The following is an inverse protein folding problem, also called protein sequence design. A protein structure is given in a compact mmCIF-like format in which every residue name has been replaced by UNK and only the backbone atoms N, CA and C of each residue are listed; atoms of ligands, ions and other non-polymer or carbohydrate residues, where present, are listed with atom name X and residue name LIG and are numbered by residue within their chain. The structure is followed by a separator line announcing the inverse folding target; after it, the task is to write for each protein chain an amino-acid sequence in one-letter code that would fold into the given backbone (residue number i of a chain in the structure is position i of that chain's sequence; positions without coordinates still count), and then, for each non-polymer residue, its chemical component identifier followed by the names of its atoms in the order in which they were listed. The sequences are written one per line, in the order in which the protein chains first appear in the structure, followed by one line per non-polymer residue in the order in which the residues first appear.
data_IF_350984351048
#
_entry.id   IF_350984351048
#
_cell.length_a   1.000
_cell.length_b   1.000
_cell.length_c   1.000
_cell.angle_alpha   90.00
_cell.angle_beta   90.00
_cell.angle_gamma   90.00
#
_symmetry.space_group_name_H-M   'P 1'
#
loop_
_entity.id
_entity.type
_entity.pdbx_description
1 polymer ?
#
# COMPACT_ATOMS: atom_id res chain seq x y z
N UNK A 1 -29.09 -25.98 -3.37
CA UNK A 1 -28.37 -26.28 -4.13
C UNK A 1 -26.72 -25.78 -3.92
N UNK A 2 -25.65 -26.08 -4.63
CA UNK A 2 -24.21 -26.05 -4.28
C UNK A 2 -24.32 -24.57 -4.37
N UNK A 3 -23.49 -24.05 -3.37
CA UNK A 3 -22.75 -22.71 -3.10
C UNK A 3 -22.03 -22.23 -4.33
N UNK A 4 -20.85 -22.82 -4.93
CA UNK A 4 -20.08 -22.58 -6.57
C UNK A 4 -21.32 -22.31 -7.36
N UNK A 5 -22.44 -23.27 -7.51
CA UNK A 5 -23.46 -22.67 -8.74
C UNK A 5 -24.60 -21.96 -8.19
N UNK A 6 -24.74 -21.69 -7.02
CA UNK A 6 -25.73 -20.63 -6.82
C UNK A 6 -24.74 -18.95 -7.08
N UNK A 7 -23.71 -18.82 -6.69
CA UNK A 7 -22.83 -17.94 -6.71
C UNK A 7 -22.97 -17.49 -8.21
N UNK A 8 -22.53 -18.44 -9.56
CA UNK A 8 -22.58 -18.32 -10.59
C UNK A 8 -24.04 -17.83 -10.96
N UNK A 9 -25.00 -18.34 -10.92
CA UNK A 9 -26.32 -18.12 -11.23
C UNK A 9 -27.12 -17.00 -10.95
N UNK A 10 -26.43 -16.29 -9.94
CA UNK A 10 -26.92 -15.34 -9.14
C UNK A 10 -26.04 -13.77 -9.94
N UNK A 11 -25.26 -14.55 -11.02
CA UNK A 11 -23.82 -13.17 -11.42
C UNK A 11 -22.95 -12.61 -10.71
N UNK A 12 -23.20 -13.78 -9.23
CA UNK A 12 -22.36 -13.22 -8.37
C UNK A 12 -20.56 -13.34 -8.70
N UNK A 13 -20.24 -14.30 -9.63
CA UNK A 13 -19.20 -15.03 -10.26
C UNK A 13 -19.43 -14.66 -11.33
N UNK A 14 -17.77 -14.51 -12.29
CA UNK A 14 -18.25 -14.50 -14.08
C UNK A 14 -18.33 -15.89 -14.59
N UNK A 15 -17.59 -17.81 -13.64
CA UNK A 15 -17.61 -18.82 -13.87
C UNK A 15 -17.59 -19.38 -12.60
N UNK A 16 -18.31 -20.88 -12.59
CA UNK A 16 -17.89 -21.81 -11.86
C UNK A 16 -16.66 -21.71 -10.82
N UNK A 17 -15.82 -21.88 -11.84
CA UNK A 17 -14.24 -22.03 -11.35
C UNK A 17 -14.14 -20.17 -10.55
N UNK A 18 -14.90 -18.94 -10.60
CA UNK A 18 -14.16 -18.32 -9.77
C UNK A 18 -15.23 -18.18 -8.59
N UNK A 19 -16.24 -18.53 -8.96
CA UNK A 19 -17.29 -19.16 -7.76
C UNK A 19 -16.50 -20.00 -6.98
N UNK A 20 -15.72 -21.16 -7.19
CA UNK A 20 -15.31 -21.91 -6.51
C UNK A 20 -14.02 -21.72 -5.41
N UNK A 21 -13.23 -20.33 -6.48
CA UNK A 21 -11.69 -19.86 -6.06
C UNK A 21 -12.61 -18.73 -4.70
N UNK A 22 -13.88 -18.38 -4.73
CA UNK A 22 -14.15 -16.90 -3.80
C UNK A 22 -14.55 -18.01 -2.80
N UNK A 23 -15.07 -18.94 -3.01
CA UNK A 23 -15.30 -19.77 -1.33
C UNK A 23 -14.46 -20.52 -0.64
N UNK A 24 -13.14 -20.78 -1.14
CA UNK A 24 -12.15 -21.75 -0.81
C UNK A 24 -11.36 -20.44 -0.39
N UNK A 25 -11.58 -19.00 -0.75
CA UNK A 25 -10.62 -17.98 -0.19
C UNK A 25 -11.62 -17.37 0.83
N UNK A 26 -12.24 -18.08 1.45
CA UNK A 26 -13.13 -17.37 2.09
C UNK A 26 -14.08 -15.98 2.53
N UNK A 27 -13.90 -15.80 0.73
CA UNK A 27 -14.59 -14.41 0.40
C UNK A 27 -16.34 -14.63 0.59
N UNK A 28 -17.04 -15.58 1.03
CA UNK A 28 -18.32 -15.60 0.78
C UNK A 28 -18.82 -16.30 2.00
N UNK A 29 -19.97 -15.42 2.56
CA UNK A 29 -21.08 -15.81 3.26
C UNK A 29 -22.16 -16.24 3.02
N UNK A 30 -22.81 -16.86 3.52
CA UNK A 30 -24.31 -17.29 3.60
C UNK A 30 -24.84 -16.99 5.08
N UNK A 31 -25.76 -15.85 5.08
CA UNK A 31 -26.93 -15.86 6.16
C UNK A 31 -25.58 -15.17 7.08
N UNK A 32 -24.20 -14.24 6.41
CA UNK A 32 -23.61 -13.71 7.44
C UNK A 32 -22.55 -14.45 8.30
N UNK A 33 -22.43 -16.20 7.62
CA UNK A 33 -21.63 -16.75 7.93
C UNK A 33 -20.83 -17.04 6.94
N UNK A 34 -19.05 -16.93 7.28
CA UNK A 34 -18.32 -17.16 6.25
C UNK A 34 -18.45 -18.73 5.59
N UNK A 35 -18.51 -19.53 4.78
CA UNK A 35 -18.78 -20.21 3.73
C UNK A 35 -17.14 -20.70 3.08
N UNK A 36 -17.04 -21.43 3.75
CA UNK A 36 -15.24 -22.48 3.05
C UNK A 36 -15.49 -23.28 1.89
N UNK A 37 -16.80 -23.92 2.09
CA UNK A 37 -16.45 -25.07 1.30
C UNK A 37 -17.95 -25.33 0.08
N UNK A 38 -16.99 -24.94 -1.10
CA UNK A 38 -17.84 -25.07 -1.92
C UNK A 38 -19.32 -25.40 -2.50
N UNK A 39 -18.80 -26.79 -2.05
CA UNK A 39 -20.17 -27.87 -1.97
C UNK A 39 -21.17 -27.69 -1.13
N UNK A 40 -21.10 -26.48 -0.27
CA UNK A 40 -22.15 -26.30 0.69
C UNK A 40 -23.23 -26.18 -0.21
N UNK A 41 -24.26 -26.68 0.51
CA UNK A 41 -26.09 -26.34 0.17
C UNK A 41 -26.57 -25.48 0.46
N UNK A 42 -27.39 -24.38 -0.53
CA UNK A 42 -27.90 -23.39 -0.03
C UNK A 42 -29.33 -23.82 -0.52
N UNK A 43 -30.23 -23.08 0.58
CA UNK A 43 -31.34 -23.60 0.72
C UNK A 43 -32.40 -22.10 0.16
N UNK A 44 -33.25 -22.07 0.21
CA UNK A 44 -34.63 -21.04 -0.94
C UNK A 44 -34.39 -20.12 0.04
N UNK A 45 -34.42 -18.93 0.00
CA UNK A 45 -34.27 -17.64 1.02
C UNK A 45 -32.98 -17.48 1.83
N UNK A 46 -31.92 -18.80 1.37
CA UNK A 46 -30.60 -18.01 2.52
C UNK A 46 -29.91 -16.84 1.15
N UNK A 47 -29.70 -16.10 2.37
CA UNK A 47 -28.54 -14.33 1.66
C UNK A 47 -27.56 -15.04 1.12
N UNK A 48 -26.73 -15.11 -0.16
CA UNK A 48 -25.67 -15.10 -0.40
C UNK A 48 -24.99 -13.36 -0.47
N UNK A 49 -23.72 -13.09 0.17
CA UNK A 49 -22.85 -12.17 0.05
C UNK A 49 -21.78 -12.17 -0.04
N UNK A 50 -20.95 -11.47 -1.10
CA UNK A 50 -19.80 -11.52 -0.82
C UNK A 50 -18.84 -10.78 0.02
N UNK A 51 -17.79 -11.13 0.32
CA UNK A 51 -17.05 -10.15 1.22
C UNK A 51 -16.43 -9.24 0.44
N UNK A 52 -16.76 -7.98 0.53
CA UNK A 52 -16.07 -6.80 -0.43
C UNK A 52 -14.67 -6.93 -0.73
N UNK A 53 -14.15 -7.22 -1.52
CA UNK A 53 -12.75 -8.05 -2.28
C UNK A 53 -11.97 -6.27 -1.70
N UNK A 54 -11.21 -6.24 -1.21
CA UNK A 54 -10.34 -4.82 -1.27
C UNK A 54 -10.00 -4.48 -2.52
N UNK A 55 -10.41 -3.51 -2.35
CA UNK A 55 -10.24 -2.52 -3.81
C UNK A 55 -8.91 -2.78 -4.70
N UNK A 56 -7.63 -2.98 -3.60
CA UNK A 56 -6.87 -2.47 -3.84
C UNK A 56 -5.75 -3.86 -4.77
N UNK A 57 -4.80 -3.94 -5.07
CA UNK A 57 -3.80 -5.37 -5.47
C UNK A 57 -3.17 -5.59 -4.36
N UNK A 58 -3.21 -4.61 -3.59
CA UNK A 58 -2.51 -4.44 -2.18
C UNK A 58 -2.87 -4.03 -0.70
N UNK A 59 -2.34 -4.80 0.87
CA UNK A 59 -2.37 -3.25 1.67
C UNK A 59 -1.92 -2.11 1.87
N UNK A 60 -0.74 -2.00 1.08
CA UNK A 60 -0.08 -1.02 0.76
C UNK A 60 -1.38 0.31 0.01
N UNK A 61 -2.01 -0.05 -0.96
CA UNK A 61 -2.92 0.44 -1.46
C UNK A 61 -4.02 1.31 -0.66
N UNK A 62 -4.82 -0.16 0.08
CA UNK A 62 -5.41 -0.10 1.85
C UNK A 62 -4.87 1.32 2.35
N UNK A 63 -3.65 1.49 2.53
CA UNK A 63 -3.11 2.57 3.69
C UNK A 63 -3.34 3.51 2.96
N UNK A 64 -2.97 3.61 2.08
CA UNK A 64 -2.78 4.69 1.33
C UNK A 64 -4.34 5.54 0.88
N UNK A 65 -5.32 4.53 -0.03
CA UNK A 65 -6.73 4.79 0.17
C UNK A 65 -7.03 5.70 1.43
N UNK A 66 -7.09 4.65 2.29
CA UNK A 66 -7.84 5.04 3.82
C UNK A 66 -7.31 6.47 4.10
N UNK A 67 -5.83 6.67 4.17
CA UNK A 67 -5.30 8.43 4.23
C UNK A 67 -5.65 9.65 3.26
N UNK A 68 -5.79 9.00 1.56
CA UNK A 68 -6.53 9.80 0.89
C UNK A 68 -8.26 10.26 1.34
N UNK A 69 -8.76 9.93 2.17
CA UNK A 69 -9.72 9.56 2.45
C UNK A 69 -10.33 10.96 3.45
N UNK A 70 -9.11 11.61 4.54
CA UNK A 70 -9.20 12.58 5.42
C UNK A 70 -7.67 13.73 4.68
N UNK A 71 -6.79 13.03 4.03
CA UNK A 71 -5.74 14.54 3.57
C UNK A 71 -5.73 14.16 1.76
N UNK A 72 -6.23 15.63 1.49
CA UNK A 72 -5.81 15.90 -0.25
C UNK A 72 -4.25 16.21 -0.35
N UNK A 73 -3.91 15.01 -1.74
CA UNK A 73 -3.15 15.48 -2.12
C UNK A 73 -3.47 15.66 -3.47
N UNK A 74 -3.17 16.42 -4.93
CA UNK A 74 -3.26 16.43 -6.09
C UNK A 74 -2.30 15.26 -6.52
N UNK A 75 -3.01 14.61 -7.38
CA UNK A 75 -2.39 13.65 -8.50
C UNK A 75 -3.29 13.53 -9.84
N UNK A 76 -3.81 14.64 -9.63
CA UNK A 76 -4.05 15.09 -11.15
C UNK A 76 -3.13 15.88 -12.42
N UNK A 77 -2.46 14.98 -13.98
CA UNK A 77 -1.91 15.14 -14.30
C UNK A 77 -0.39 15.26 -13.66
N UNK A 78 0.14 14.38 -12.70
CA UNK A 78 1.52 14.40 -12.38
C UNK A 78 1.87 13.21 -12.57
N UNK A 79 3.04 13.18 -12.77
CA UNK A 79 4.30 11.88 -12.93
C UNK A 79 4.92 11.91 -11.60
N UNK A 80 4.39 10.41 -11.54
CA UNK A 80 4.57 10.00 -9.31
C UNK A 80 5.88 9.36 -9.59
N UNK A 81 6.51 9.13 -8.62
CA UNK A 81 7.45 7.99 -8.67
C UNK A 81 6.55 7.21 -7.17
N UNK A 82 6.85 5.85 -7.37
CA UNK A 82 6.17 5.03 -6.57
C UNK A 82 7.61 3.91 -5.91
N UNK A 83 8.32 4.53 -4.56
CA UNK A 83 9.70 3.85 -4.40
C UNK A 83 9.09 2.92 -3.63
N UNK A 84 9.33 1.29 -3.64
CA UNK A 84 9.14 0.26 -3.11
C UNK A 84 8.03 -0.31 -3.40
N UNK A 85 7.57 -0.32 -4.78
CA UNK A 85 6.27 -0.21 -5.44
C UNK A 85 5.86 -1.48 -4.99
N UNK A 86 6.59 -2.67 -4.97
CA UNK A 86 6.18 -4.15 -4.76
C UNK A 86 4.64 -4.43 -5.53
N UNK A 87 3.76 -4.76 -4.83
CA UNK A 87 2.77 -4.97 -6.06
C UNK A 87 1.93 -3.94 -6.87
N UNK A 88 2.40 -2.96 -6.35
CA UNK A 88 2.14 -1.62 -7.08
C UNK A 88 0.62 -1.04 -6.34
N UNK A 89 0.38 -1.35 -4.95
CA UNK A 89 -0.44 -0.94 -4.77
C UNK A 89 -0.33 0.89 -4.43
N UNK A 90 0.04 1.82 -4.19
CA UNK A 90 0.32 2.74 -3.95
C UNK A 90 0.52 3.43 -5.65
N UNK A 91 1.09 2.64 -6.18
CA UNK A 91 0.62 3.01 -8.10
C UNK A 91 -0.61 3.43 -8.16
N UNK A 92 -1.47 1.95 -7.97
CA UNK A 92 -3.03 2.02 -8.53
C UNK A 92 -3.61 2.67 -7.46
N UNK A 93 -3.46 3.24 -6.35
CA UNK A 93 -4.20 4.86 -5.97
C UNK A 93 -3.93 5.82 -6.50
N UNK A 94 -2.36 5.84 -6.75
CA UNK A 94 -1.97 7.15 -7.70
C UNK A 94 -2.70 7.28 -9.64
N UNK A 95 -3.14 6.12 -9.67
CA UNK A 95 -3.49 6.04 -11.21
C UNK A 95 -5.33 5.93 -11.02
N UNK A 96 -5.95 5.82 -10.34
CA UNK A 96 -7.27 5.93 -9.80
C UNK A 96 -7.39 7.76 -9.48
N UNK A 97 -6.52 8.17 -8.72
CA UNK A 97 -6.66 9.60 -8.53
C UNK A 97 -6.32 10.74 -9.53
N UNK A 98 -5.91 10.18 -10.69
CA UNK A 98 -5.50 10.86 -11.87
C UNK A 98 -4.30 11.05 -12.18
N UNK A 99 -3.02 10.16 -11.57
CA UNK A 99 -1.88 10.71 -11.80
C UNK A 99 -1.46 10.04 -13.69
N UNK A 100 -0.72 10.86 -14.32
CA UNK A 100 -0.66 11.09 -15.73
C UNK A 100 0.43 9.67 -16.15
N UNK A 101 1.36 9.63 -15.04
CA UNK A 101 2.18 8.31 -15.40
C UNK A 101 2.94 8.23 -13.71
N UNK A 102 2.88 6.85 -13.68
CA UNK A 102 3.69 6.01 -12.40
C UNK A 102 5.12 5.32 -12.74
N UNK A 103 6.42 6.01 -12.23
CA UNK A 103 7.24 5.05 -12.73
C UNK A 103 7.35 4.48 -11.10
N UNK A 104 7.29 3.06 -11.25
CA UNK A 104 7.62 1.87 -10.15
C UNK A 104 8.71 1.47 -9.78
N UNK A 105 9.32 1.58 -9.01
CA UNK A 105 10.86 1.63 -8.26
C UNK A 105 10.91 0.34 -7.04
N UNK A 106 11.37 -0.89 -7.63
CA UNK A 106 11.60 -1.85 -6.71
C UNK A 106 12.72 -2.82 -6.47
N UNK A 107 13.64 -3.18 -5.99
CA UNK A 107 14.60 -3.90 -5.86
C UNK A 107 14.64 -5.57 -5.76
N UNK A 108 12.72 -5.55 -5.76
CA UNK A 108 12.57 -7.55 -5.90
C UNK A 108 12.10 -7.88 -7.38
N UNK A 109 11.76 -8.60 -7.82
CA UNK A 109 11.85 -9.32 -8.97
C UNK A 109 10.33 -9.49 -9.24
N UNK A 110 9.49 -9.50 -10.64
CA UNK A 110 8.26 -9.98 -10.59
C UNK A 110 7.38 -9.95 -9.90
N UNK A 111 7.18 -8.35 -9.12
CA UNK A 111 6.13 -8.42 -7.88
C UNK A 111 5.15 -7.34 -8.44
N UNK A 112 5.21 -6.11 -9.36
CA UNK A 112 3.83 -5.83 -10.10
C UNK A 112 3.10 -6.40 -10.15
N UNK A 113 1.64 -6.15 -9.91
CA UNK A 113 0.76 -6.90 -10.34
C UNK A 113 0.37 -6.91 -11.69
N UNK A 114 0.10 -7.65 -12.71
CA UNK A 114 0.21 -8.20 -13.93
C UNK A 114 -1.04 -7.10 -14.61
N UNK A 115 -2.04 -6.77 -13.63
CA UNK A 115 -2.95 -5.43 -13.97
C UNK A 115 -2.32 -4.57 -14.45
N UNK A 116 -1.59 -3.58 -13.65
CA UNK A 116 -1.05 -2.80 -13.15
C UNK A 116 0.30 -2.52 -14.68
N UNK A 117 0.90 -3.57 -14.75
CA UNK A 117 2.04 -3.71 -15.48
C UNK A 117 1.17 -3.67 -16.99
N UNK A 118 0.10 -4.03 -17.11
CA UNK A 118 -0.63 -3.68 -18.55
C UNK A 118 -0.72 -2.25 -18.58
N UNK A 119 -1.19 -1.29 -17.84
CA UNK A 119 -1.29 0.40 -17.94
C UNK A 119 -0.53 0.86 -18.84
N UNK A 120 -0.51 1.44 -19.42
CA UNK A 120 0.44 2.15 -20.57
C UNK A 120 1.11 3.24 -20.04
N UNK A 121 0.43 3.58 -18.45
CA UNK A 121 0.95 4.56 -17.50
C UNK A 121 1.73 4.47 -16.52
N UNK A 122 1.86 2.98 -16.93
CA UNK A 122 3.02 2.30 -15.46
C UNK A 122 4.56 2.29 -15.98
N UNK A 123 5.23 2.42 -15.85
CA UNK A 123 6.81 2.20 -15.76
C UNK A 123 7.23 1.59 -15.08
N UNK A 124 8.18 0.64 -15.42
CA UNK A 124 7.95 -0.51 -13.96
C UNK A 124 9.74 -1.03 -13.76
N UNK A 125 10.20 -0.27 -12.99
CA UNK A 125 11.84 -0.64 -12.89
C UNK A 125 11.74 -1.60 -11.25
N UNK A 126 12.29 -2.84 -11.89
CA UNK A 126 12.14 -4.16 -10.86
C UNK A 126 13.55 -4.56 -10.96
N UNK A 127 14.17 -4.72 -9.64
CA UNK A 127 15.61 -5.35 -9.82
C UNK A 127 16.23 -3.61 -9.24
N UNK A 128 15.85 -2.88 -9.09
CA UNK A 128 16.44 -1.40 -9.21
C UNK A 128 16.49 -0.58 -7.65
N UNK A 129 17.68 -0.33 -7.46
CA UNK A 129 17.80 0.11 -5.85
C UNK A 129 17.77 1.69 -6.04
N UNK A 130 16.92 2.42 -5.63
CA UNK A 130 16.49 3.75 -5.87
C UNK A 130 17.54 4.75 -5.64
N UNK A 131 18.70 4.10 -5.02
CA UNK A 131 19.70 4.92 -4.72
C UNK A 131 20.45 5.10 -5.83
N UNK A 132 20.51 4.32 -6.94
CA UNK A 132 21.02 4.39 -8.08
C UNK A 132 20.02 5.00 -9.65
N UNK A 133 18.43 4.83 -8.93
CA UNK A 133 17.82 5.34 -10.07
C UNK A 133 18.04 6.67 -10.70
N UNK A 134 18.13 6.41 -11.76
CA UNK A 134 17.91 7.95 -12.88
C UNK A 134 17.03 7.83 -13.83
N UNK A 135 16.40 9.39 -13.89
CA UNK A 135 15.25 9.28 -14.85
C UNK A 135 15.40 10.77 -15.40
N UNK A 136 15.07 11.19 -16.61
CA UNK A 136 15.46 12.16 -17.26
C UNK A 136 13.77 13.26 -16.62
N UNK A 137 12.93 12.39 -16.25
CA UNK A 137 11.49 12.66 -16.52
C UNK A 137 11.27 13.65 -15.01
N UNK A 138 10.69 14.63 -15.13
CA UNK A 138 10.50 15.60 -13.83
C UNK A 138 9.51 14.89 -13.03
N UNK A 139 9.38 14.40 -11.95
CA UNK A 139 8.46 14.22 -11.05
C UNK A 139 7.95 15.17 -10.21
N UNK A 140 6.81 14.69 -10.06
CA UNK A 140 5.71 16.07 -9.40
C UNK A 140 6.00 15.58 -8.15
N UNK A 141 5.38 14.36 -7.66
CA UNK A 141 5.10 13.50 -6.20
C UNK A 141 6.32 12.02 -6.60
N UNK A 142 6.79 11.84 -5.14
CA UNK A 142 7.55 10.48 -4.67
C UNK A 142 6.24 9.74 -3.47
N UNK A 143 5.98 9.14 -4.04
CA UNK A 143 5.47 8.43 -2.99
C UNK A 143 6.69 7.30 -1.88
N UNK A 144 6.28 6.86 -1.20
CA UNK A 144 7.85 6.03 -0.57
C UNK A 144 7.48 4.93 0.23
N UNK A 145 7.17 3.72 0.00
CA UNK A 145 6.75 2.71 0.92
C UNK A 145 7.45 1.19 1.09
N UNK A 146 9.09 2.10 1.67
CA UNK A 146 10.04 0.91 1.60
C UNK A 146 10.06 -0.03 2.84
N UNK A 147 10.31 -1.41 3.04
CA UNK A 147 10.38 -2.51 3.91
C UNK A 147 11.82 -2.72 4.20
N UNK A 148 12.62 -2.95 5.46
CA UNK A 148 13.80 -3.47 5.76
C UNK A 148 14.98 -2.59 5.52
N UNK A 149 14.54 -1.27 5.57
CA UNK A 149 15.52 -0.03 4.93
C UNK A 149 15.18 1.18 6.30
N UNK A 150 15.90 1.89 6.63
CA UNK A 150 15.38 3.30 7.21
C UNK A 150 15.24 3.93 6.19
N UNK A 151 14.03 5.17 6.08
CA UNK A 151 13.82 6.36 5.45
C UNK A 151 15.14 7.33 5.18
N UNK A 152 15.80 7.10 6.59
CA UNK A 152 17.12 8.19 6.29
C UNK A 152 18.07 7.58 5.23
N UNK A 153 17.97 6.60 5.02
CA UNK A 153 19.01 5.89 3.55
C UNK A 153 18.31 6.21 2.02
N UNK A 154 17.11 6.48 2.06
CA UNK A 154 16.38 6.40 1.04
C UNK A 154 16.15 7.98 0.93
N UNK A 155 16.04 8.91 1.67
CA UNK A 155 15.87 10.33 1.62
C UNK A 155 17.07 11.27 0.44
N UNK A 156 18.23 10.31 0.92
CA UNK A 156 18.82 11.38 0.54
C UNK A 156 19.39 11.47 -1.47
N UNK A 157 18.47 9.78 -1.37
CA UNK A 157 18.20 9.40 -3.04
C UNK A 157 17.12 10.15 -3.70
N UNK A 158 16.04 10.08 -3.19
CA UNK A 158 14.68 10.78 -3.64
C UNK A 158 14.27 12.04 -3.68
N UNK A 159 15.20 12.95 -2.40
CA UNK A 159 15.43 14.30 -2.41
C UNK A 159 15.76 15.40 -3.54
N UNK A 160 16.43 14.92 -4.63
CA UNK A 160 16.97 15.57 -5.44
C UNK A 160 15.67 15.01 -6.69
N UNK A 161 15.34 13.97 -6.57
CA UNK A 161 13.97 13.55 -7.75
C UNK A 161 12.61 14.90 -7.71
N UNK A 162 12.42 15.15 -6.86
CA UNK A 162 11.02 15.74 -6.49
C UNK A 162 10.76 17.37 -5.48
N UNK A 163 9.96 17.96 -5.38
CA UNK A 163 9.83 18.82 -4.54
C UNK A 163 8.28 18.63 -3.53
N UNK A 164 7.81 17.61 -3.85
CA UNK A 164 6.68 16.59 -2.66
C UNK A 164 6.50 15.35 -3.18
N UNK A 165 7.00 14.91 -1.01
CA UNK A 165 6.80 14.01 -1.17
C UNK A 165 5.42 12.94 -0.02
N UNK A 166 5.05 11.63 0.29
CA UNK A 166 4.19 11.11 1.10
C UNK A 166 4.88 9.72 1.42
N UNK A 167 5.58 9.77 2.41
CA UNK A 167 6.75 8.79 2.83
C UNK A 167 5.86 7.68 3.71
N UNK A 168 5.65 6.80 4.15
CA UNK A 168 5.41 5.58 5.08
C UNK A 168 6.66 5.36 5.99
N UNK A 169 6.35 5.85 7.21
CA UNK A 169 7.23 5.95 8.06
C UNK A 169 7.04 4.69 9.00
N UNK A 170 8.38 3.77 8.95
CA UNK A 170 7.99 2.37 10.02
C UNK A 170 8.73 2.53 10.64
N UNK A 171 8.45 2.27 12.26
CA UNK A 171 9.21 2.41 13.70
C UNK A 171 10.10 1.09 13.58
N UNK A 172 9.28 0.11 13.19
CA UNK A 172 10.08 -0.90 13.31
C UNK A 172 11.45 -1.02 12.41
N UNK A 173 11.88 0.24 11.64
CA UNK A 173 13.02 -0.33 11.09
C UNK A 173 14.07 1.30 11.59
N UNK A 174 13.63 2.18 12.35
CA UNK A 174 13.52 3.34 12.39
C UNK A 174 14.15 3.39 14.24
N UNK A 175 13.74 2.24 14.89
CA UNK A 175 13.79 2.54 16.47
C UNK A 175 15.53 2.20 17.01
N UNK A 176 15.75 1.46 16.23
CA UNK A 176 17.24 0.67 16.17
C UNK A 176 17.09 -0.50 17.15
N UNK A 177 17.85 -1.36 17.23
CA UNK A 177 17.67 -3.06 17.77
C UNK A 177 17.18 -2.93 19.53
N UNK A 178 18.05 -1.94 20.32
CA UNK A 178 17.80 -2.06 21.27
C UNK A 178 15.99 -1.99 22.07
N UNK A 179 15.55 -1.15 20.77
CA UNK A 179 13.94 -0.86 21.15
C UNK A 179 13.19 -2.57 21.27
N UNK A 180 12.28 -2.48 22.14
CA UNK A 180 11.49 -3.66 23.02
C UNK A 180 10.43 -3.81 21.79
N UNK A 181 10.23 -5.45 21.38
CA UNK A 181 9.57 -6.24 21.15
C UNK A 181 8.74 -7.23 21.02
N UNK A 182 8.12 -7.35 20.71
CA UNK A 182 7.08 -8.93 20.97
C UNK A 182 7.82 -10.19 19.82
N UNK A 183 7.35 -11.17 20.23
CA UNK A 183 7.51 -12.28 19.40
C UNK A 183 7.61 -12.34 17.87
N UNK A 184 6.40 -11.47 17.48
CA UNK A 184 6.50 -10.81 16.09
C UNK A 184 7.30 -9.64 15.66
N UNK A 185 8.15 -9.10 16.30
CA UNK A 185 8.79 -8.10 15.60
C UNK A 185 8.33 -6.99 15.92
N UNK A 186 6.74 -6.56 16.61
CA UNK A 186 6.49 -5.70 16.53
C UNK A 186 7.05 -4.58 17.65
N UNK A 187 6.90 -3.33 17.56
CA UNK A 187 7.78 -2.34 18.50
C UNK A 187 6.69 -2.12 19.30
N UNK A 188 6.99 -2.41 20.96
CA UNK A 188 6.11 -1.88 21.65
C UNK A 188 6.33 -1.19 22.67
N UNK A 189 7.84 -0.42 22.30
CA UNK A 189 8.08 0.41 23.34
C UNK A 189 7.69 1.68 22.57
N UNK A 190 6.58 2.59 23.06
CA UNK A 190 5.85 3.30 22.33
C UNK A 190 6.77 4.74 22.42
N UNK A 191 7.84 5.07 23.64
CA UNK A 191 8.61 5.98 24.03
C UNK A 191 9.46 5.98 22.70
N UNK A 192 10.32 4.70 22.33
CA UNK A 192 11.36 4.74 21.13
C UNK A 192 10.41 4.90 19.75
N UNK A 193 9.15 4.99 19.58
CA UNK A 193 8.31 4.89 18.40
C UNK A 193 8.04 6.18 18.05
N UNK A 194 8.09 7.36 19.33
CA UNK A 194 7.41 8.56 19.10
C UNK A 194 8.64 9.20 18.82
N UNK A 195 10.17 8.68 19.75
CA UNK A 195 11.70 9.41 19.61
C UNK A 195 12.20 9.45 18.01
N UNK A 196 11.89 8.39 17.66
CA UNK A 196 12.15 7.98 16.03
C UNK A 196 11.75 8.98 15.24
N UNK A 197 10.08 9.35 15.20
CA UNK A 197 8.85 9.80 14.53
C UNK A 197 9.71 11.75 15.04
N UNK A 198 9.83 11.83 15.94
CA UNK A 198 10.34 13.13 16.07
C UNK A 198 11.68 13.41 15.70
N UNK A 199 12.86 12.42 15.78
CA UNK A 199 13.90 12.60 15.12
C UNK A 199 14.02 12.98 13.68
N UNK A 200 13.43 12.33 13.29
CA UNK A 200 12.93 11.99 11.86
C UNK A 200 12.14 13.30 11.13
N UNK A 201 11.17 14.30 11.87
CA UNK A 201 10.73 15.38 12.02
C UNK A 201 11.48 16.34 11.91
N UNK A 202 13.05 16.85 12.64
CA UNK A 202 13.99 17.17 12.95
C UNK A 202 14.82 17.11 12.02
N UNK A 203 15.12 15.98 11.34
CA UNK A 203 15.93 15.73 10.25
C UNK A 203 15.36 16.49 9.00
N UNK A 204 13.82 15.95 8.55
CA UNK A 204 13.39 16.88 7.69
C UNK A 204 13.50 18.41 7.60
N UNK A 205 13.23 18.95 8.74
CA UNK A 205 13.25 20.55 9.21
C UNK A 205 14.72 20.89 8.78
N UNK A 206 15.65 20.70 9.31
CA UNK A 206 17.63 20.77 8.84
C UNK A 206 17.66 20.86 7.37
N UNK A 207 16.63 19.86 6.79
CA UNK A 207 16.69 19.48 5.07
C UNK A 207 15.44 21.12 4.33
N UNK A 208 15.62 21.59 4.92
CA UNK A 208 14.75 22.62 4.62
C UNK A 208 13.17 22.13 3.88
N UNK A 209 12.49 20.86 4.55
CA UNK A 209 11.59 20.58 4.56
C UNK A 209 10.20 21.41 5.15
N UNK A 210 9.12 21.81 4.49
CA UNK A 210 8.16 21.77 5.51
C UNK A 210 7.18 20.86 5.51
N UNK A 211 6.90 20.24 7.34
CA UNK A 211 5.89 19.16 7.08
C UNK A 211 4.40 19.28 7.05
N UNK A 212 3.91 18.98 6.05
CA UNK A 212 2.33 19.02 6.07
C UNK A 212 1.56 18.50 6.54
N UNK A 213 1.80 16.93 6.67
CA UNK A 213 0.71 16.05 7.56
C UNK A 213 1.47 14.97 8.03
N UNK A 214 1.62 14.53 9.33
CA UNK A 214 1.55 13.74 10.07
C UNK A 214 0.11 12.69 10.64
N UNK A 215 0.30 11.50 10.09
CA UNK A 215 -0.52 10.63 10.31
C UNK A 215 -0.97 8.95 10.55
N UNK A 216 -0.80 8.38 12.03
CA UNK A 216 -1.12 7.39 11.97
C UNK A 216 -1.91 6.35 10.85
N UNK A 217 -1.19 5.80 10.16
CA UNK A 217 -1.99 4.26 9.09
C UNK A 217 -2.92 3.88 10.14
N UNK A 218 -4.48 3.94 9.57
CA UNK A 218 -5.64 3.12 10.18
C UNK A 218 -5.25 1.42 9.91
N UNK A 219 -4.67 1.74 8.88
CA UNK A 219 -4.06 -0.11 8.28
C UNK A 219 -2.70 -0.66 9.03
N UNK A 220 -2.66 -1.23 10.18
CA UNK A 220 -1.31 -1.74 10.78
C UNK A 220 -0.23 -2.20 9.40
N UNK A 221 0.65 -2.52 9.84
CA UNK A 221 1.92 -3.51 8.72
C UNK A 221 1.54 -5.06 9.43
N UNK A 222 2.55 -5.49 8.08
CA UNK A 222 1.71 -7.03 8.39
C UNK A 222 1.87 -7.49 9.75
N UNK A 223 2.70 -7.35 10.56
CA UNK A 223 2.96 -8.37 12.17
C UNK A 223 1.91 -6.89 12.81
N UNK A 224 1.38 -5.98 12.37
CA UNK A 224 0.55 -5.12 13.52
C UNK A 224 1.49 -4.09 14.07
N UNK A 225 2.50 -3.90 13.47
CA UNK A 225 3.34 -2.49 13.75
C UNK A 225 2.30 -1.14 13.32
N UNK A 226 2.64 0.23 13.83
CA UNK A 226 2.01 1.16 13.79
C UNK A 226 2.92 1.64 12.58
N UNK A 227 2.51 2.50 12.39
CA UNK A 227 3.01 3.07 10.20
C UNK A 227 2.56 4.67 10.47
N UNK A 228 3.09 5.29 10.08
CA UNK A 228 2.47 6.79 9.93
C UNK A 228 3.36 7.70 8.32
N UNK A 229 2.07 8.00 8.22
CA UNK A 229 2.30 8.55 7.10
C UNK A 229 2.41 9.98 7.42
N UNK A 230 3.94 10.71 6.27
CA UNK A 230 4.61 12.24 6.66
C UNK A 230 4.26 12.51 5.07
N UNK A 231 3.77 13.59 5.24
CA UNK A 231 3.10 14.20 3.74
C UNK A 231 4.14 15.49 4.12
N UNK A 232 5.11 15.89 3.06
CA UNK A 232 6.25 16.91 3.29
C UNK A 232 6.58 17.51 1.68
N UNK A 233 6.94 18.93 1.59
CA UNK A 233 7.51 19.05 0.44
C UNK A 233 8.91 20.60 0.89
N UNK A 234 9.27 20.51 -0.09
CA UNK A 234 10.38 21.87 -0.02
C UNK A 234 10.12 22.86 0.54
N UNK A 235 10.47 23.69 0.86
CA UNK A 235 10.11 25.10 2.21
C UNK A 235 10.27 25.90 1.03
#
# INVERSE_FOLDING_TARGET
MRLDYALFNQHLANSREKAKALVLKNRVLVNKIVISKPSFIVKEGDQIELIATNPFVSRAGEKLGAFLENHFIDFKEKVVLDVGASKGGFSQVALLKGAKRVLCVDVGKMQLDEGLKNDQRIECYEECDIRGFKTPEKIDLVLCDVSFISLYCILEAIVPLSGEFLALFKPQFEVGRAAKRNKKGVVMDKEAILNALENFKNHLKTKDFQILTIQESLVKGKNGNVEFFIHFKRA
#
